data_IF_734001163331
#
_entry.id   IF_734001163331
#
_cell.length_a   1.000
_cell.length_b   1.000
_cell.length_c   1.000
_cell.angle_alpha   90.00
_cell.angle_beta   90.00
_cell.angle_gamma   90.00
#
_symmetry.space_group_name_H-M   'P 1'
#
loop_
_entity.id
_entity.type
_entity.pdbx_description
1 polymer ?
#
# COMPACT_ATOMS: atom_id res chain seq x y z
N UNK A 1 8.03 7.87 -24.82
CA UNK A 1 8.12 7.77 -23.08
C UNK A 1 6.64 7.20 -22.53
N UNK A 2 6.28 7.03 -21.90
CA UNK A 2 5.52 6.09 -20.50
C UNK A 2 4.71 7.75 -20.20
N UNK A 3 3.27 8.07 -20.24
CA UNK A 3 3.06 8.70 -20.07
C UNK A 3 2.76 8.81 -18.32
N UNK A 4 1.94 9.72 -17.46
CA UNK A 4 2.21 9.60 -16.07
C UNK A 4 1.34 8.88 -15.93
N UNK A 5 0.18 8.45 -16.33
CA UNK A 5 -0.90 7.79 -16.11
C UNK A 5 -0.47 6.19 -16.06
N UNK A 6 0.46 5.73 -17.06
CA UNK A 6 1.05 4.57 -17.54
C UNK A 6 2.01 4.47 -16.62
N UNK A 7 2.74 5.13 -16.36
CA UNK A 7 3.82 4.97 -15.16
C UNK A 7 3.30 4.68 -13.77
N UNK A 8 2.05 5.72 -13.25
CA UNK A 8 1.43 5.15 -12.25
C UNK A 8 1.01 3.72 -12.12
N UNK A 9 0.61 3.17 -13.52
CA UNK A 9 -0.51 1.62 -13.58
C UNK A 9 1.60 0.63 -13.33
N UNK A 10 1.76 1.04 -13.80
CA UNK A 10 2.96 0.31 -13.54
C UNK A 10 3.40 0.27 -12.20
N UNK A 11 3.59 1.15 -11.41
CA UNK A 11 3.72 1.05 -9.60
C UNK A 11 3.17 0.88 -9.29
N UNK A 12 1.73 1.08 -9.50
CA UNK A 12 0.86 0.05 -8.67
C UNK A 12 0.90 -1.25 -8.74
N UNK A 13 1.18 -1.92 -10.01
CA UNK A 13 1.34 -3.22 -10.55
C UNK A 13 2.78 -4.13 -9.82
N UNK A 14 3.94 -3.49 -9.33
CA UNK A 14 5.28 -3.84 -8.82
C UNK A 14 4.94 -3.12 -7.75
N UNK A 15 4.25 -2.49 -7.06
CA UNK A 15 3.84 -1.94 -5.76
C UNK A 15 2.94 -3.80 -5.42
N UNK A 16 2.06 -4.29 -6.25
CA UNK A 16 1.12 -4.99 -5.79
C UNK A 16 2.38 -6.68 -5.99
N UNK A 17 3.58 -6.65 -6.82
CA UNK A 17 4.36 -8.19 -6.90
C UNK A 17 5.11 -7.89 -5.64
N UNK A 18 5.04 -6.57 -5.19
CA UNK A 18 6.04 -6.73 -3.89
C UNK A 18 5.31 -7.32 -2.43
N UNK A 19 4.34 -6.73 -2.58
CA UNK A 19 4.05 -6.97 -0.93
C UNK A 19 3.23 -8.04 -0.83
N UNK A 20 2.72 -8.95 -2.42
CA UNK A 20 2.15 -10.04 -2.04
C UNK A 20 3.08 -11.29 -2.46
N UNK A 21 4.51 -10.90 -2.74
CA UNK A 21 5.64 -11.58 -2.35
C UNK A 21 6.04 -11.39 -0.98
N UNK A 22 5.81 -10.26 -0.52
CA UNK A 22 6.58 -9.82 0.87
C UNK A 22 5.38 -11.06 2.15
N UNK A 23 4.03 -10.76 2.14
CA UNK A 23 3.06 -11.08 2.62
C UNK A 23 2.92 -12.75 1.95
N UNK A 24 3.62 -13.14 0.97
CA UNK A 24 3.74 -14.42 0.94
C UNK A 24 2.18 -15.37 0.56
N UNK A 25 1.44 -13.92 -0.15
CA UNK A 25 0.09 -14.20 -0.76
C UNK A 25 -0.88 -14.63 0.91
N UNK A 26 -0.55 -14.69 1.81
CA UNK A 26 -1.25 -14.92 2.91
C UNK A 26 -2.00 -13.23 3.36
N UNK A 27 -3.53 -13.45 3.76
CA UNK A 27 -4.15 -12.17 4.21
C UNK A 27 -3.59 -11.76 5.93
N UNK A 28 -3.42 -10.71 5.94
CA UNK A 28 -2.34 -10.36 7.01
C UNK A 28 -3.13 -9.77 7.94
N UNK A 29 -4.61 -10.54 7.99
CA UNK A 29 -5.87 -9.96 9.33
C UNK A 29 -5.98 -11.40 9.66
N UNK A 30 -6.78 -12.60 8.83
CA UNK A 30 -7.53 -13.56 8.98
C UNK A 30 -6.20 -15.18 8.25
N UNK A 31 -5.38 -14.67 7.95
CA UNK A 31 -3.69 -16.09 7.69
C UNK A 31 -4.46 -17.02 6.16
N UNK A 32 -5.69 -16.09 5.68
CA UNK A 32 -5.79 -17.19 4.50
C UNK A 32 -5.07 -16.81 3.44
N UNK A 33 -4.38 -18.25 2.89
CA UNK A 33 -3.95 -17.98 1.23
C UNK A 33 -4.59 -17.28 0.64
N UNK A 34 -4.15 -16.36 -0.21
CA UNK A 34 -5.43 -15.39 -1.27
C UNK A 34 -4.65 -15.57 -2.58
N UNK A 35 -5.02 -15.71 -3.58
CA UNK A 35 -4.69 -15.02 -4.96
C UNK A 35 -5.50 -14.48 -5.89
N UNK A 36 -5.49 -13.97 -7.23
CA UNK A 36 -5.95 -13.63 -8.07
C UNK A 36 -7.02 -12.13 -7.65
N UNK A 37 -8.13 -11.63 -8.04
CA UNK A 37 -9.14 -11.41 -6.87
C UNK A 37 -9.74 -11.13 -5.92
N UNK A 38 -9.26 -12.53 -5.07
CA UNK A 38 -9.46 -12.26 -3.54
C UNK A 38 -7.94 -11.79 -3.04
N UNK A 39 -6.64 -11.49 -3.54
CA UNK A 39 -5.77 -10.60 -3.09
C UNK A 39 -5.99 -9.28 -2.93
N UNK A 40 -6.21 -8.63 -2.56
CA UNK A 40 -6.36 -7.58 -2.36
C UNK A 40 -5.09 -6.65 -1.63
N UNK A 41 -4.98 -5.36 -2.18
CA UNK A 41 -3.47 -4.66 -1.83
C UNK A 41 -4.29 -3.59 -0.81
N UNK A 42 -4.14 -3.71 0.71
CA UNK A 42 -4.85 -2.36 1.23
C UNK A 42 -3.85 -1.72 1.78
N UNK A 43 -4.47 -0.27 1.75
CA UNK A 43 -3.62 1.17 2.11
C UNK A 43 -3.78 1.20 2.91
N UNK A 44 -2.98 1.67 4.04
CA UNK A 44 -2.84 2.11 4.91
C UNK A 44 -3.42 3.65 5.04
N UNK A 45 -2.32 4.57 4.67
CA UNK A 45 -3.19 5.75 4.35
C UNK A 45 -3.59 5.60 2.89
N UNK A 46 -4.62 6.14 2.37
CA UNK A 46 -5.16 6.41 1.43
C UNK A 46 -4.52 6.44 0.20
N UNK A 47 -4.95 6.33 -0.97
CA UNK A 47 -4.23 6.79 -2.31
C UNK A 47 -4.70 8.02 -2.26
N UNK A 48 -5.95 8.32 -1.88
CA UNK A 48 -6.53 9.88 -2.02
C UNK A 48 -5.53 11.11 -1.67
N UNK A 49 -4.98 10.60 -0.58
CA UNK A 49 -3.77 11.63 0.15
C UNK A 49 -2.94 12.01 -0.91
N UNK A 50 -2.41 11.37 -2.67
CA UNK A 50 -1.29 11.93 -3.15
C UNK A 50 -0.63 10.60 -3.08
N UNK A 51 0.61 10.98 -3.90
CA UNK A 51 2.17 10.15 -3.96
C UNK A 51 3.14 9.59 -2.94
N UNK A 52 3.31 10.32 -1.99
CA UNK A 52 3.95 10.56 -1.13
C UNK A 52 4.18 9.09 -0.15
N UNK A 53 2.67 8.38 0.18
CA UNK A 53 3.45 6.85 0.30
C UNK A 53 1.98 5.85 -0.17
N UNK A 54 1.79 6.18 -1.36
CA UNK A 54 0.90 5.14 -2.15
C UNK A 54 1.69 3.88 -2.65
N UNK A 55 2.79 4.17 -3.16
CA UNK A 55 4.10 2.57 -3.21
C UNK A 55 4.85 2.58 -2.04
N UNK A 56 4.46 2.88 -1.37
CA UNK A 56 5.39 2.77 0.01
C UNK A 56 5.50 1.29 0.22
N UNK A 57 6.22 0.73 0.92
CA UNK A 57 5.92 -0.96 0.79
C UNK A 57 4.99 -1.12 2.29
N UNK A 58 5.51 -0.24 3.24
CA UNK A 58 4.89 -0.03 4.62
C UNK A 58 3.76 0.45 5.05
N UNK A 59 3.08 1.07 3.87
CA UNK A 59 1.80 1.44 4.00
C UNK A 59 0.89 0.27 3.42
N UNK A 60 1.23 -0.44 3.00
CA UNK A 60 0.72 -1.89 2.19
C UNK A 60 1.00 -3.18 2.67
N UNK A 61 -0.50 -3.81 2.48
CA UNK A 61 -0.29 -5.09 3.20
C UNK A 61 -1.44 -5.69 2.43
N UNK A 62 -1.35 -7.24 2.37
CA UNK A 62 -2.40 -8.21 2.08
C UNK A 62 -3.00 -8.22 2.58
N UNK A 63 -4.60 -7.97 2.12
CA UNK A 63 -6.14 -8.52 2.96
C UNK A 63 -6.71 -9.53 1.67
N UNK A 64 -7.24 -10.26 2.39
CA UNK A 64 -8.85 -10.90 1.62
C UNK A 64 -9.79 -10.12 1.29
N UNK A 65 -10.40 -10.37 0.14
CA UNK A 65 -11.67 -9.57 0.17
C UNK A 65 -12.73 -8.87 1.29
N UNK A 66 -12.81 -9.99 2.34
CA UNK A 66 -13.78 -9.68 3.49
C UNK A 66 -13.04 -8.95 4.35
N UNK A 67 -11.65 -9.18 4.77
CA UNK A 67 -10.85 -8.23 5.31
C UNK A 67 -10.60 -6.69 4.91
N UNK A 68 -10.44 -6.58 3.96
CA UNK A 68 -9.87 -5.51 2.81
C UNK A 68 -11.72 -4.76 2.99
N UNK A 69 -12.85 -5.25 2.82
CA UNK A 69 -13.77 -4.59 2.34
C UNK A 69 -15.00 -4.50 3.71
N UNK A 70 -15.44 -5.44 4.23
CA UNK A 70 -16.08 -5.64 5.40
C UNK A 70 -15.81 -5.36 6.64
N UNK A 71 -14.31 -5.49 6.61
CA UNK A 71 -13.25 -5.09 8.22
C UNK A 71 -12.40 -3.84 8.08
N UNK A 72 -12.11 -3.66 7.52
CA UNK A 72 -10.61 -2.70 6.53
C UNK A 72 -11.49 -1.41 6.55
N UNK A 73 -12.64 -1.39 5.60
CA UNK A 73 -13.32 -0.11 5.26
C UNK A 73 -14.42 0.28 5.88
N UNK A 74 -14.84 -0.53 6.87
CA UNK A 74 -16.20 -0.62 7.40
C UNK A 74 -16.10 -0.18 8.43
N UNK A 75 -14.98 -0.54 9.41
CA UNK A 75 -14.73 -0.25 10.88
C UNK A 75 -13.66 0.19 10.74
N UNK A 76 -13.01 1.40 10.14
CA UNK A 76 -11.96 2.36 10.76
C UNK A 76 -10.94 1.93 11.55
N UNK A 77 -11.83 2.30 12.94
CA UNK A 77 -11.20 2.71 13.79
C UNK A 77 -10.40 1.28 14.44
N UNK A 78 -11.32 0.23 14.40
CA UNK A 78 -11.05 -1.12 14.91
C UNK A 78 -9.59 -2.01 14.22
N UNK A 79 -9.66 -1.27 12.79
CA UNK A 79 -8.60 -1.71 11.66
C UNK A 79 -7.48 -1.16 12.02
N UNK A 80 -7.68 0.25 12.16
CA UNK A 80 -6.32 0.76 12.74
C UNK A 80 -5.52 0.59 14.06
N UNK A 81 -6.68 -0.30 14.98
CA UNK A 81 -6.29 -0.41 16.67
C UNK A 81 -5.65 -1.95 16.11
N UNK A 82 -6.63 -3.18 15.07
CA UNK A 82 -5.14 -4.11 14.93
C UNK A 82 -4.47 -3.99 14.29
N UNK A 83 -4.06 -2.85 13.35
CA UNK A 83 -2.76 -2.48 12.81
C UNK A 83 -1.85 -2.49 13.78
N UNK A 84 -1.89 -1.61 14.21
CA UNK A 84 -1.08 -0.84 15.14
C UNK A 84 -0.08 -2.36 16.58
N UNK A 85 -1.62 -2.79 16.51
CA UNK A 85 -1.37 -4.37 17.55
C UNK A 85 -0.13 -5.03 16.79
N UNK A 86 -0.55 -5.05 15.36
CA UNK A 86 0.74 -6.43 14.56
C UNK A 86 1.51 -5.68 14.18
N UNK A 87 1.69 -4.72 13.84
CA UNK A 87 2.56 -3.73 13.27
C UNK A 87 3.04 -2.42 13.96
N UNK A 88 3.33 -2.51 15.10
CA UNK A 88 3.68 -1.30 15.64
C UNK A 88 4.87 -0.28 15.18
N UNK A 89 5.81 -1.03 14.65
CA UNK A 89 6.83 0.03 13.87
C UNK A 89 6.37 0.43 12.81
N UNK A 90 5.37 -0.32 12.21
CA UNK A 90 5.00 0.42 10.48
C UNK A 90 3.82 1.66 11.11
N UNK A 91 3.40 1.11 12.38
CA UNK A 91 2.29 2.04 12.24
C UNK A 91 2.89 3.21 12.94
N UNK A 92 4.19 3.13 14.00
CA UNK A 92 4.64 4.65 14.13
C UNK A 92 5.26 4.94 12.65
N UNK A 93 5.85 4.80 11.94
CA UNK A 93 6.73 5.08 10.70
C UNK A 93 5.33 6.03 9.97
N UNK A 94 3.93 5.36 9.87
CA UNK A 94 3.07 5.91 9.08
C UNK A 94 2.73 7.09 9.93
N UNK A 95 2.33 7.08 10.92
CA UNK A 95 2.23 8.30 12.15
C UNK A 95 3.08 9.47 11.67
N UNK A 96 4.20 8.89 11.63
CA UNK A 96 5.44 10.06 11.24
C UNK A 96 4.80 10.53 9.96
N UNK A 97 4.56 9.92 9.30
CA UNK A 97 4.53 10.20 8.01
C UNK A 97 3.33 10.48 7.00
N UNK A 98 2.28 10.21 7.55
CA UNK A 98 0.59 10.90 7.18
C UNK A 98 0.66 11.80 6.71
N UNK A 99 1.54 13.13 6.80
CA UNK A 99 1.17 14.12 6.35
C UNK A 99 2.21 14.56 5.22
N UNK A 100 3.15 13.93 5.12
CA UNK A 100 3.64 13.65 3.53
C UNK A 100 3.33 14.43 2.27
N UNK A 101 3.73 14.89 1.74
CA UNK A 101 3.41 15.63 0.22
C UNK A 101 4.71 15.48 -0.98
N UNK A 102 3.98 15.27 -1.96
CA UNK A 102 4.93 15.49 -2.62
C UNK A 102 4.39 17.01 -3.67
N UNK A 103 5.59 18.10 -3.73
CA UNK A 103 5.01 19.02 -4.36
C UNK A 103 4.55 18.97 -6.09
N UNK A 104 4.04 19.41 -6.67
CA UNK A 104 3.61 19.42 -8.00
C UNK A 104 4.48 19.23 -8.64
N UNK A 105 5.75 20.19 -8.71
CA UNK A 105 6.55 20.00 -9.75
C UNK A 105 7.59 19.07 -9.50
N UNK A 106 7.68 18.10 -8.60
CA UNK A 106 8.42 17.19 -8.08
C UNK A 106 8.15 15.80 -8.60
N UNK A 107 6.86 15.81 -9.00
CA UNK A 107 5.86 14.34 -8.97
C UNK A 107 6.51 13.44 -10.21
N UNK A 108 6.85 13.86 -10.93
CA UNK A 108 7.20 13.19 -12.41
C UNK A 108 8.86 12.45 -11.56
N UNK A 109 9.78 13.38 -11.56
CA UNK A 109 10.96 12.79 -10.64
C UNK A 109 10.74 12.16 -9.30
N UNK A 110 9.45 12.10 -8.82
CA UNK A 110 9.64 11.44 -7.45
C UNK A 110 8.85 9.85 -7.89
N UNK A 111 8.33 9.97 -9.09
CA UNK A 111 7.61 8.69 -9.80
C UNK A 111 8.73 7.98 -10.46
N UNK A 112 9.49 8.47 -11.19
CA UNK A 112 11.10 7.78 -11.59
C UNK A 112 12.17 7.17 -10.84
N UNK A 113 11.91 7.92 -9.52
CA UNK A 113 12.72 7.22 -8.39
C UNK A 113 11.87 6.17 -8.24
N UNK A 114 10.56 5.85 -7.63
CA UNK A 114 9.74 4.87 -7.24
C UNK A 114 10.47 3.84 -8.01
N UNK A 115 9.75 3.80 -9.42
CA UNK A 115 9.90 3.03 -10.57
C UNK A 115 11.76 2.26 -10.71
N UNK A 116 12.30 3.00 -10.34
CA UNK A 116 13.75 2.28 -9.58
C UNK A 116 14.01 1.63 -9.02
N UNK A 117 13.53 2.48 -7.84
CA UNK A 117 13.35 1.72 -6.60
C UNK A 117 12.50 0.57 -6.48
N UNK A 118 11.89 -0.15 -6.89
CA UNK A 118 10.44 -1.34 -7.26
C UNK A 118 10.68 -2.07 -8.25
N UNK A 119 11.63 -1.50 -9.37
CA UNK A 119 11.83 -2.39 -10.43
C UNK A 119 13.62 -3.33 -10.17
N UNK A 120 13.59 -3.89 -8.98
CA UNK A 120 14.78 -4.56 -8.87
C UNK A 120 14.43 -6.08 -8.64
#
# INVERSE_FOLDING_TARGET
MASRKGQIKKLDKLAREAVLKRDKNICQKCGKYVEGQNAHISHVIPKSKGYALRWDLKNLKVLCFNCHINIWHKNPLEAWEWFKGKFPERAKYLEEHKNDMIPGHERDEFIESKLKELNV
#
